data_IF_012641570609
#
_entry.id   IF_012641570609
#
_cell.length_a   1.000
_cell.length_b   1.000
_cell.length_c   1.000
_cell.angle_alpha   90.00
_cell.angle_beta   90.00
_cell.angle_gamma   90.00
#
_symmetry.space_group_name_H-M   'P 1'
#
loop_
_entity.id
_entity.type
_entity.pdbx_description
1 polymer ?
#
# COMPACT_ATOMS: atom_id res chain seq x y z
N UNK A 1 26.66 -48.92 27.46
CA UNK A 1 26.56 -48.09 26.20
C UNK A 1 25.95 -48.45 25.09
N UNK A 2 25.31 -49.67 24.95
CA UNK A 2 24.51 -49.56 24.12
C UNK A 2 23.17 -48.72 24.14
N UNK A 3 22.29 -48.89 25.30
CA UNK A 3 20.74 -48.44 25.60
C UNK A 3 21.27 -46.67 25.23
N UNK A 4 22.12 -46.04 25.53
CA UNK A 4 22.40 -44.44 25.53
C UNK A 4 22.83 -44.29 24.10
N UNK A 5 23.45 -45.27 23.29
CA UNK A 5 23.10 -44.80 21.39
C UNK A 5 22.21 -44.80 21.39
N UNK A 6 21.31 -46.45 21.17
CA UNK A 6 19.59 -46.48 20.53
C UNK A 6 19.39 -45.17 21.55
N UNK A 7 18.95 -44.59 22.41
CA UNK A 7 18.22 -43.68 22.59
C UNK A 7 18.34 -42.38 21.65
N UNK A 8 19.47 -41.83 21.27
CA UNK A 8 20.38 -41.26 20.92
C UNK A 8 20.13 -41.46 19.57
N UNK A 9 20.11 -42.32 18.70
CA UNK A 9 19.88 -42.66 17.55
C UNK A 9 18.46 -42.22 16.78
N UNK A 10 17.56 -42.70 17.93
CA UNK A 10 15.92 -42.85 18.28
C UNK A 10 15.48 -41.15 17.85
N UNK A 11 16.62 -40.43 18.67
CA UNK A 11 15.88 -38.73 19.05
C UNK A 11 16.15 -38.43 17.86
N UNK A 12 17.39 -38.41 16.98
CA UNK A 12 18.08 -38.30 15.92
C UNK A 12 16.76 -38.55 14.47
N UNK A 13 16.35 -39.72 14.68
CA UNK A 13 15.43 -39.72 13.51
C UNK A 13 13.97 -39.41 13.87
N UNK A 14 13.44 -39.22 14.94
CA UNK A 14 12.18 -38.45 14.96
C UNK A 14 12.36 -37.12 15.05
N UNK A 15 13.62 -36.37 15.19
CA UNK A 15 14.03 -35.02 15.10
C UNK A 15 13.81 -34.58 13.14
N UNK A 16 14.25 -35.79 12.71
CA UNK A 16 14.46 -35.52 11.00
C UNK A 16 13.07 -35.81 10.69
N UNK A 17 12.53 -36.90 11.30
CA UNK A 17 11.10 -36.89 10.68
C UNK A 17 10.16 -35.30 10.85
N UNK A 18 10.12 -35.19 12.14
CA UNK A 18 9.51 -33.69 12.41
C UNK A 18 10.24 -32.36 11.08
N UNK A 19 11.61 -32.63 11.43
CA UNK A 19 11.91 -31.56 10.47
C UNK A 19 11.49 -31.61 8.71
N UNK A 20 11.34 -32.98 8.17
CA UNK A 20 10.41 -33.01 6.88
C UNK A 20 9.26 -32.83 7.16
N UNK A 21 8.44 -33.14 8.49
CA UNK A 21 6.99 -33.22 8.65
C UNK A 21 6.68 -31.56 8.46
N UNK A 22 7.58 -30.95 8.79
CA UNK A 22 7.61 -29.29 8.88
C UNK A 22 7.34 -28.92 8.06
N UNK A 23 8.90 -29.17 7.08
CA UNK A 23 8.59 -28.41 5.43
C UNK A 23 7.58 -29.17 4.55
N UNK A 24 7.14 -30.37 4.97
CA UNK A 24 5.96 -30.70 3.58
C UNK A 24 4.60 -29.85 3.88
N UNK A 25 4.29 -29.50 5.21
CA UNK A 25 3.47 -28.27 5.65
C UNK A 25 3.59 -27.27 5.18
N UNK A 26 4.73 -26.38 5.46
CA UNK A 26 5.25 -25.38 4.78
C UNK A 26 5.00 -24.96 3.61
N UNK A 27 5.44 -26.64 2.97
CA UNK A 27 5.06 -26.62 1.01
C UNK A 27 3.66 -26.45 0.54
N UNK A 28 3.08 -27.35 1.80
CA UNK A 28 1.36 -27.24 1.44
C UNK A 28 0.88 -25.78 1.50
N UNK A 29 1.40 -25.12 2.60
CA UNK A 29 0.78 -24.27 2.81
C UNK A 29 1.06 -23.30 1.88
N UNK A 30 1.92 -22.96 1.57
CA UNK A 30 2.97 -21.84 0.44
C UNK A 30 2.19 -22.40 -0.87
N UNK A 31 2.21 -23.65 -1.21
CA UNK A 31 0.95 -23.91 -2.43
C UNK A 31 -0.15 -23.61 -2.07
N UNK A 32 -1.28 -23.96 -1.25
CA UNK A 32 -2.43 -22.79 -1.03
C UNK A 32 -2.56 -22.00 -1.18
N UNK A 33 -1.45 -20.69 -0.39
CA UNK A 33 -1.40 -19.37 -0.66
C UNK A 33 -1.10 -19.18 -1.86
N UNK A 34 -0.88 -19.73 -2.89
CA UNK A 34 -0.53 -19.57 -3.92
C UNK A 34 -1.87 -20.08 -5.17
N UNK A 35 -2.18 -20.96 -4.81
CA UNK A 35 -3.42 -21.79 -5.36
C UNK A 35 -4.51 -20.00 -5.06
N UNK A 36 -4.82 -19.72 -3.67
CA UNK A 36 -5.97 -18.60 -3.16
C UNK A 36 -5.46 -17.28 -3.78
N UNK A 37 -3.95 -16.67 -3.89
CA UNK A 37 -3.58 -15.57 -5.08
C UNK A 37 -4.43 -15.81 -6.68
N UNK A 38 -3.96 -17.28 -7.14
CA UNK A 38 -4.04 -17.82 -8.55
C UNK A 38 -5.92 -17.12 -8.95
N UNK A 39 -6.77 -17.56 -7.68
CA UNK A 39 -8.16 -17.49 -8.07
C UNK A 39 -8.77 -15.98 -7.73
N UNK A 40 -8.27 -15.21 -7.55
CA UNK A 40 -8.27 -13.82 -7.04
C UNK A 40 -8.58 -12.98 -8.02
N UNK A 41 -7.02 -13.25 -8.49
CA UNK A 41 -6.33 -12.50 -9.72
C UNK A 41 -7.67 -11.80 -10.96
N UNK A 42 -7.76 -13.52 -11.93
CA UNK A 42 -8.52 -13.23 -12.38
C UNK A 42 -10.00 -12.65 -12.21
N UNK A 43 -10.39 -12.26 -11.20
CA UNK A 43 -11.69 -11.56 -11.11
C UNK A 43 -11.24 -9.76 -10.93
N UNK A 44 -10.26 -9.70 -10.06
CA UNK A 44 -9.58 -8.17 -10.11
C UNK A 44 -9.80 -8.13 -11.25
N UNK A 45 -8.59 -8.39 -12.15
CA UNK A 45 -8.14 -8.12 -13.66
C UNK A 45 -9.58 -8.20 -14.58
N UNK A 46 -10.28 -8.54 -14.20
CA UNK A 46 -11.89 -8.65 -15.25
C UNK A 46 -12.55 -6.73 -14.64
N UNK A 47 -12.70 -7.22 -13.63
CA UNK A 47 -12.96 -5.38 -13.15
C UNK A 47 -11.83 -4.44 -13.35
N UNK A 48 -10.86 -4.44 -13.11
CA UNK A 48 -10.00 -3.67 -13.78
C UNK A 48 -9.83 -3.36 -15.37
N UNK A 49 -10.22 -4.35 -16.23
CA UNK A 49 -10.17 -4.43 -17.67
C UNK A 49 -11.56 -3.49 -17.38
N UNK A 50 -12.90 -3.72 -17.16
CA UNK A 50 -14.04 -2.92 -17.17
C UNK A 50 -14.25 -1.57 -16.80
N UNK A 51 -13.44 -1.19 -15.51
CA UNK A 51 -12.85 0.32 -15.36
C UNK A 51 -12.04 1.03 -16.41
N UNK A 52 -11.24 0.11 -16.79
CA UNK A 52 -10.77 0.70 -17.89
C UNK A 52 -11.13 0.88 -19.34
N UNK A 53 -11.74 -0.06 -19.79
CA UNK A 53 -12.81 0.35 -20.49
C UNK A 53 -13.64 1.52 -20.28
N UNK A 54 -14.31 2.24 -19.16
CA UNK A 54 -15.03 3.02 -19.19
C UNK A 54 -14.28 4.25 -19.17
N UNK A 55 -12.72 4.07 -18.26
CA UNK A 55 -12.25 5.53 -18.51
C UNK A 55 -10.62 4.77 -18.90
N UNK A 56 -10.11 4.87 -19.68
CA UNK A 56 -8.55 4.85 -20.31
C UNK A 56 -7.70 4.93 -19.13
N UNK A 57 -8.01 6.48 -18.55
CA UNK A 57 -6.90 6.82 -17.56
C UNK A 57 -6.87 6.20 -15.86
N UNK A 58 -7.86 5.22 -15.80
CA UNK A 58 -7.76 4.15 -14.93
C UNK A 58 -6.46 3.53 -14.51
N UNK A 59 -6.01 3.93 -13.65
CA UNK A 59 -4.76 2.92 -13.01
C UNK A 59 -4.60 2.17 -11.71
N UNK A 60 -5.34 2.06 -10.94
CA UNK A 60 -5.62 1.04 -9.90
C UNK A 60 -6.86 1.59 -8.92
N UNK A 61 -7.00 1.00 -8.05
CA UNK A 61 -7.84 1.10 -6.67
C UNK A 61 -6.70 1.52 -5.41
N UNK A 62 -7.43 2.02 -4.66
CA UNK A 62 -6.85 2.61 -3.08
C UNK A 62 -7.50 2.37 -2.11
N UNK A 63 -7.11 0.70 -1.11
CA UNK A 63 -8.09 1.46 -0.08
C UNK A 63 -7.00 1.48 1.00
N UNK A 64 -7.76 2.28 2.06
CA UNK A 64 -6.89 2.76 3.05
C UNK A 64 -7.86 2.17 4.65
N UNK A 65 -7.13 1.62 4.85
CA UNK A 65 -7.92 0.95 6.62
C UNK A 65 -8.52 1.80 7.69
N UNK A 66 -9.54 1.05 8.17
CA UNK A 66 -10.03 2.24 9.28
C UNK A 66 -10.32 3.84 8.77
N UNK A 67 -11.01 3.62 7.13
CA UNK A 67 -11.23 4.61 7.04
C UNK A 67 -12.29 4.63 5.78
N UNK A 68 -13.02 5.37 5.20
CA UNK A 68 -13.82 5.03 3.87
C UNK A 68 -13.45 5.52 2.44
N UNK A 69 -12.04 5.48 2.84
CA UNK A 69 -11.22 5.62 1.43
C UNK A 69 -11.24 4.02 0.59
N UNK A 70 -11.79 3.68 -0.58
CA UNK A 70 -12.06 2.58 -0.96
C UNK A 70 -12.34 3.03 -2.81
N UNK A 71 -11.50 3.23 -3.22
CA UNK A 71 -11.61 4.01 -4.84
C UNK A 71 -10.88 3.22 -5.61
N UNK A 72 -11.95 3.47 -7.26
CA UNK A 72 -10.25 3.59 -7.97
C UNK A 72 -9.52 4.92 -8.64
N UNK A 73 -8.64 5.06 -8.85
CA UNK A 73 -8.03 6.34 -9.03
C UNK A 73 -7.66 6.03 -10.39
N UNK A 74 -7.21 7.25 -11.08
CA UNK A 74 -6.93 7.64 -12.46
C UNK A 74 -5.31 8.13 -12.69
N UNK A 75 -4.93 8.71 -13.57
CA UNK A 75 -3.64 9.13 -13.78
C UNK A 75 -3.73 9.95 -15.25
N UNK A 76 -3.55 11.06 -15.48
CA UNK A 76 -3.44 11.71 -17.06
C UNK A 76 -1.41 12.03 -17.23
N UNK A 77 -1.59 13.01 -18.19
CA UNK A 77 -0.55 13.79 -17.97
C UNK A 77 -0.08 15.08 -17.69
N UNK A 78 -0.92 15.53 -17.06
CA UNK A 78 -0.98 16.89 -15.86
C UNK A 78 -2.02 16.19 -14.55
N UNK A 79 -1.75 16.88 -13.49
CA UNK A 79 -2.38 17.15 -12.35
C UNK A 79 -3.35 18.28 -12.19
N UNK A 80 -4.02 18.66 -13.25
CA UNK A 80 -5.15 19.70 -13.12
C UNK A 80 -6.39 19.14 -13.57
N UNK A 81 -6.22 18.52 -14.45
CA UNK A 81 -7.54 17.86 -14.77
C UNK A 81 -8.52 17.00 -13.97
N UNK A 82 -8.30 16.37 -13.11
CA UNK A 82 -9.20 15.71 -12.55
C UNK A 82 -9.52 16.38 -11.44
N UNK A 83 -8.63 17.41 -10.46
CA UNK A 83 -9.36 18.39 -9.61
C UNK A 83 -10.92 18.94 -10.30
N UNK A 84 -11.19 18.84 -11.55
CA UNK A 84 -12.86 19.77 -11.30
C UNK A 84 -13.11 18.19 -12.79
N UNK A 85 -12.88 17.03 -12.83
CA UNK A 85 -13.63 15.78 -13.05
C UNK A 85 -13.76 14.54 -12.68
N UNK A 86 -14.57 14.21 -12.91
CA UNK A 86 -15.04 12.63 -12.10
C UNK A 86 -14.58 11.60 -13.01
N UNK A 87 -14.56 10.40 -12.52
CA UNK A 87 -14.17 8.91 -13.30
C UNK A 87 -14.88 9.12 -14.60
N UNK A 88 -15.87 10.05 -15.21
CA UNK A 88 -16.92 9.52 -16.12
C UNK A 88 -16.09 10.79 -16.78
N UNK A 89 -14.97 11.60 -16.60
CA UNK A 89 -14.83 12.31 -17.76
C UNK A 89 -15.51 13.74 -17.34
N UNK A 90 -16.47 14.27 -16.55
CA UNK A 90 -17.43 15.29 -17.00
C UNK A 90 -17.28 15.83 -15.58
N UNK A 91 -17.56 17.25 -16.09
CA UNK A 91 -17.16 17.88 -15.23
C UNK A 91 -17.93 18.13 -13.82
N UNK A 92 -17.19 18.30 -12.34
CA UNK A 92 -17.63 18.42 -11.46
C UNK A 92 -16.76 19.15 -10.14
N UNK A 93 -16.83 19.74 -9.69
CA UNK A 93 -16.53 20.48 -8.54
C UNK A 93 -15.76 19.95 -7.31
N UNK A 94 -16.14 18.93 -7.11
CA UNK A 94 -15.97 17.30 -6.69
C UNK A 94 -14.14 16.68 -6.77
N UNK A 95 -13.97 16.61 -8.14
CA UNK A 95 -12.84 16.04 -8.66
C UNK A 95 -13.21 14.44 -8.59
N UNK A 96 -11.77 13.90 -9.05
CA UNK A 96 -11.85 12.52 -8.44
C UNK A 96 -10.10 12.27 -7.75
N UNK A 97 -9.94 10.95 -7.27
CA UNK A 97 -8.94 10.45 -6.93
C UNK A 97 -7.38 10.26 -8.41
N UNK A 98 -6.85 10.53 -7.87
CA UNK A 98 -5.70 10.55 -9.27
C UNK A 98 -4.28 10.75 -8.48
N UNK A 99 -3.58 10.10 -9.15
CA UNK A 99 -2.13 10.12 -9.35
C UNK A 99 -1.30 10.99 -9.48
N UNK A 100 -0.49 11.31 -9.08
CA UNK A 100 0.48 12.44 -10.03
C UNK A 100 0.89 11.63 -11.23
N UNK A 101 0.82 12.86 -12.37
CA UNK A 101 1.34 12.72 -13.89
C UNK A 101 2.93 11.87 -14.18
N UNK A 102 3.62 11.85 -12.56
CA UNK A 102 5.10 11.44 -12.65
C UNK A 102 5.17 10.36 -12.11
N UNK A 103 4.43 9.93 -11.45
CA UNK A 103 4.11 8.00 -10.90
C UNK A 103 4.10 7.10 -11.83
N UNK A 104 5.59 5.97 -11.51
CA UNK A 104 5.47 4.91 -12.15
C UNK A 104 4.57 3.99 -11.18
N UNK A 105 3.61 2.88 -11.48
CA UNK A 105 3.35 2.05 -11.45
C UNK A 105 3.85 0.42 -11.29
N UNK A 106 4.84 0.27 -12.05
CA UNK A 106 5.68 -0.97 -12.10
C UNK A 106 6.19 -1.05 -10.73
N UNK A 107 7.38 0.05 -11.22
CA UNK A 107 8.46 0.02 -10.01
C UNK A 107 8.34 1.00 -9.13
N UNK A 108 7.23 1.79 -9.10
CA UNK A 108 7.16 2.96 -7.84
C UNK A 108 8.12 3.79 -7.80
N UNK A 109 8.18 5.28 -7.82
CA UNK A 109 9.21 6.18 -7.63
C UNK A 109 9.23 6.44 -6.24
N UNK A 110 10.72 6.86 -5.79
CA UNK A 110 10.88 6.78 -4.26
C UNK A 110 9.61 7.77 -3.38
N UNK A 111 8.86 8.19 -4.22
CA UNK A 111 7.95 8.98 -3.47
C UNK A 111 6.75 8.85 -4.30
N UNK A 112 5.15 8.02 -4.18
CA UNK A 112 4.42 8.30 -4.91
C UNK A 112 3.36 8.76 -4.50
N UNK A 113 2.51 9.97 -5.32
CA UNK A 113 1.69 10.83 -4.47
C UNK A 113 0.68 10.66 -5.42
N UNK A 114 -0.30 10.18 -4.40
CA UNK A 114 -2.08 10.02 -5.21
C UNK A 114 -2.66 11.83 -4.57
N UNK A 115 -3.88 12.39 -5.14
CA UNK A 115 -4.12 13.46 -4.98
C UNK A 115 -6.01 12.80 -4.62
N UNK A 116 -6.31 13.91 -4.05
CA UNK A 116 -7.92 13.66 -3.69
C UNK A 116 -8.42 15.26 -2.94
N UNK A 117 -9.55 15.79 -2.99
CA UNK A 117 -10.24 16.54 -2.47
C UNK A 117 -10.48 15.50 -1.01
N UNK A 118 -9.84 16.37 -0.33
CA UNK A 118 -11.07 16.47 1.58
C UNK A 118 -12.18 17.10 1.82
N UNK A 119 -13.53 16.15 1.05
CA UNK A 119 -14.64 16.82 1.45
C UNK A 119 -15.11 16.66 2.74
N UNK A 120 -15.98 17.53 2.96
CA UNK A 120 -16.56 17.38 4.75
C UNK A 120 -17.79 16.60 4.41
N UNK A 121 -18.10 16.01 3.36
CA UNK A 121 -19.16 14.60 3.04
C UNK A 121 -18.50 13.45 3.30
N UNK A 122 -17.42 13.11 4.01
CA UNK A 122 -16.65 12.36 4.27
C UNK A 122 -16.32 11.15 2.84
N UNK A 123 -16.87 11.85 1.37
CA UNK A 123 -16.11 12.00 0.45
C UNK A 123 -14.76 11.32 0.13
N UNK A 124 -14.08 10.90 -0.97
CA UNK A 124 -12.96 11.05 -1.34
C UNK A 124 -11.68 10.73 -0.32
N UNK A 125 -10.67 12.03 0.14
CA UNK A 125 -10.51 12.12 1.15
C UNK A 125 -10.40 13.27 2.50
N UNK A 126 -11.79 12.72 2.31
CA UNK A 126 -13.04 13.55 3.38
C UNK A 126 -12.81 12.58 4.67
N UNK A 127 -12.62 11.42 4.64
CA UNK A 127 -12.01 10.49 6.15
C UNK A 127 -10.61 10.15 5.97
N UNK A 128 -9.91 11.27 5.56
CA UNK A 128 -8.30 10.81 5.84
C UNK A 128 -7.92 11.68 7.00
N UNK A 129 -8.77 12.27 7.42
CA UNK A 129 -8.28 13.37 8.64
C UNK A 129 -8.78 12.29 10.19
N UNK A 130 -9.29 11.12 9.46
CA UNK A 130 -9.73 10.55 10.62
C UNK A 130 -8.17 9.64 11.03
N UNK A 131 -7.47 9.58 10.36
CA UNK A 131 -6.42 9.15 10.78
C UNK A 131 -5.60 9.37 11.87
N UNK A 132 -5.95 11.01 11.97
CA UNK A 132 -5.21 12.21 12.98
C UNK A 132 -5.58 11.88 14.41
N UNK A 133 -6.40 10.52 14.59
CA UNK A 133 -7.27 10.20 15.90
C UNK A 133 -6.46 9.48 16.70
N UNK A 134 -6.84 9.19 17.50
CA UNK A 134 -6.14 8.56 18.68
C UNK A 134 -6.36 6.73 18.53
N UNK A 135 -8.06 7.35 18.33
CA UNK A 135 -9.16 5.82 18.24
C UNK A 135 -8.44 5.37 17.00
N UNK A 136 -8.31 6.02 15.63
CA UNK A 136 -7.47 5.24 14.81
C UNK A 136 -5.92 4.64 14.98
N UNK A 137 -5.17 5.37 15.33
CA UNK A 137 -3.60 4.97 15.40
C UNK A 137 -3.83 3.74 16.53
N UNK A 138 -4.38 3.39 17.28
CA UNK A 138 -4.38 2.23 18.30
C UNK A 138 -4.86 1.30 17.99
N UNK A 139 -5.22 1.58 16.85
CA UNK A 139 -6.00 -0.06 16.31
C UNK A 139 -4.91 -0.25 14.61
N UNK A 140 -3.71 -1.04 15.43
CA UNK A 140 -2.53 -1.25 14.23
C UNK A 140 -3.24 -1.96 13.06
N UNK A 141 -4.36 -3.03 12.75
CA UNK A 141 -5.02 -3.03 11.78
C UNK A 141 -5.54 -2.04 10.95
N UNK A 142 -5.78 -0.76 11.03
CA UNK A 142 -5.71 0.44 10.54
C UNK A 142 -4.39 1.02 9.53
N UNK A 143 -3.34 0.57 9.94
CA UNK A 143 -1.90 1.08 9.69
C UNK A 143 -1.46 0.29 8.15
N UNK A 144 -2.17 0.13 7.23
CA UNK A 144 -2.28 -0.22 6.02
C UNK A 144 -2.66 0.02 5.08
N UNK A 145 -2.55 0.80 4.02
CA UNK A 145 -3.13 1.12 2.50
C UNK A 145 -2.58 0.25 1.62
N UNK A 146 -3.55 -0.32 0.81
CA UNK A 146 -3.68 -0.95 -0.36
C UNK A 146 -3.61 -1.09 -1.34
N UNK A 147 -2.79 -0.81 -2.58
CA UNK A 147 -2.90 -0.34 -3.82
C UNK A 147 -2.62 -1.45 -4.73
N UNK A 148 -3.61 -1.71 -5.41
CA UNK A 148 -3.43 -2.87 -6.67
C UNK A 148 -3.41 -1.79 -8.07
N UNK A 149 -2.52 -2.15 -8.70
CA UNK A 149 -2.92 -1.40 -10.14
C UNK A 149 -2.94 -3.12 -11.22
N UNK A 150 -2.96 -2.72 -12.39
CA UNK A 150 -3.03 -3.58 -13.22
C UNK A 150 -1.56 -4.44 -13.12
N UNK A 151 -0.81 -4.47 -12.56
CA UNK A 151 0.86 -4.90 -12.85
C UNK A 151 1.12 -5.57 -11.22
N UNK A 152 0.63 -4.99 -10.14
CA UNK A 152 0.76 -5.08 -8.84
C UNK A 152 -0.18 -5.12 -7.89
N UNK A 153 -0.37 -6.15 -6.61
CA UNK A 153 -1.20 -5.90 -5.87
C UNK A 153 0.03 -5.45 -4.38
N UNK A 154 -0.34 -4.43 -3.64
CA UNK A 154 0.94 -3.57 -2.62
C UNK A 154 0.23 -3.46 -1.18
N UNK A 155 1.09 -3.76 -0.64
CA UNK A 155 0.40 -3.39 1.38
C UNK A 155 1.28 -2.39 1.65
N UNK A 156 1.14 -1.16 1.73
CA UNK A 156 2.17 0.01 2.11
C UNK A 156 1.83 -0.10 3.72
N UNK A 157 2.74 0.04 4.54
CA UNK A 157 2.47 0.53 5.78
C UNK A 157 2.65 1.70 6.35
N UNK A 158 1.34 3.10 6.99
CA UNK A 158 1.17 3.66 7.24
C UNK A 158 2.68 4.10 8.35
N UNK A 159 3.58 4.96 8.21
CA UNK A 159 4.59 5.60 9.09
C UNK A 159 4.79 6.83 8.97
N UNK A 160 3.62 7.86 8.79
CA UNK A 160 3.56 8.85 9.29
C UNK A 160 2.07 9.86 8.34
N UNK A 161 1.57 10.41 9.38
CA UNK A 161 0.41 11.21 9.51
C UNK A 161 0.58 12.51 9.97
N UNK A 162 -0.12 13.87 9.38
CA UNK A 162 -0.22 15.22 9.64
C UNK A 162 -0.72 15.87 8.51
N UNK A 163 -1.04 17.21 9.03
CA UNK A 163 -2.03 18.17 8.66
C UNK A 163 -0.67 19.56 8.01
N UNK A 164 -0.91 19.60 6.57
CA UNK A 164 0.54 20.90 6.61
C UNK A 164 -0.49 21.49 5.78
N UNK A 165 -0.07 22.98 5.32
CA UNK A 165 -0.13 24.03 3.95
C UNK A 165 0.92 23.71 3.02
N UNK A 166 0.65 23.79 1.66
CA UNK A 166 0.78 23.43 0.57
C UNK A 166 1.85 23.96 0.49
N UNK A 167 3.02 23.30 0.37
CA UNK A 167 4.24 23.11 0.32
C UNK A 167 5.02 22.39 -0.76
N UNK A 168 6.13 22.83 -1.69
CA UNK A 168 6.74 22.14 -2.62
C UNK A 168 7.56 20.55 -2.34
N UNK A 169 8.06 20.40 -1.00
CA UNK A 169 8.69 19.21 -0.51
C UNK A 169 8.10 17.86 -0.60
N UNK A 170 6.85 17.68 -0.64
CA UNK A 170 6.16 16.67 -0.48
C UNK A 170 5.49 16.09 -1.75
N UNK A 171 5.41 17.18 -2.91
CA UNK A 171 4.91 17.05 -4.05
C UNK A 171 6.42 16.92 -5.35
N UNK A 172 7.44 16.32 -4.31
CA UNK A 172 8.77 15.61 -5.33
C UNK A 172 8.98 13.64 -5.60
N UNK A 173 9.35 13.35 -6.46
CA UNK A 173 8.83 12.36 -6.96
C UNK A 173 10.54 11.93 -7.45
N UNK A 174 11.45 12.37 -7.66
CA UNK A 174 13.00 12.52 -7.69
C UNK A 174 13.00 13.00 -6.72
N UNK A 175 14.70 11.94 -6.21
CA UNK A 175 15.39 12.39 -4.93
C UNK A 175 16.93 11.98 -5.23
N UNK A 176 17.91 12.85 -4.56
CA UNK A 176 19.44 12.43 -4.90
C UNK A 176 19.18 11.75 -3.37
N UNK A 177 19.94 10.54 -2.95
CA UNK A 177 20.25 10.34 -1.25
C UNK A 177 19.93 10.73 -0.68
N UNK A 178 21.18 11.96 -0.38
CA UNK A 178 20.79 12.93 0.57
C UNK A 178 19.84 13.60 0.81
N UNK A 179 18.62 14.22 -0.55
CA UNK A 179 17.80 15.00 -0.40
C UNK A 179 16.31 14.02 0.15
N UNK A 180 16.41 12.05 -0.07
CA UNK A 180 15.61 11.24 0.35
C UNK A 180 15.53 11.03 2.15
N UNK A 181 17.04 11.14 2.35
CA UNK A 181 17.27 11.11 3.57
C UNK A 181 16.61 12.26 4.64
N UNK A 182 16.99 13.83 3.98
CA UNK A 182 16.11 14.52 4.51
C UNK A 182 14.87 14.51 4.90
N UNK A 183 14.12 14.26 3.58
CA UNK A 183 12.72 13.95 3.44
C UNK A 183 11.94 12.56 4.39
N UNK A 184 12.80 11.26 4.39
CA UNK A 184 12.21 10.67 5.36
C UNK A 184 12.31 11.56 6.43
N UNK A 185 13.23 12.14 7.27
CA UNK A 185 13.39 13.12 8.46
C UNK A 185 12.11 13.99 8.95
N UNK A 186 11.90 14.72 7.66
CA UNK A 186 11.03 15.44 7.61
C UNK A 186 9.72 14.76 7.99
N UNK A 187 9.47 13.88 6.92
CA UNK A 187 7.90 13.20 7.12
C UNK A 187 7.61 12.56 8.78
N UNK A 188 8.97 12.19 9.35
CA UNK A 188 9.23 11.38 10.73
C UNK A 188 9.00 12.33 11.83
N UNK A 189 9.33 13.85 11.40
CA UNK A 189 9.20 14.66 12.78
C UNK A 189 7.77 15.27 12.94
N UNK A 190 7.10 15.39 11.45
CA UNK A 190 6.08 16.56 11.30
C UNK A 190 5.00 15.05 11.74
N UNK A 191 5.00 14.08 11.67
CA UNK A 191 3.77 12.75 12.36
C UNK A 191 3.34 13.26 13.68
N UNK A 192 2.28 13.14 13.21
CA UNK A 192 1.51 12.95 14.96
C UNK A 192 1.59 11.79 15.85
N UNK A 193 1.61 11.09 15.15
CA UNK A 193 1.74 9.86 16.18
C UNK A 193 2.96 9.23 15.53
N UNK A 194 4.08 8.40 16.50
CA UNK A 194 5.25 7.48 16.58
C UNK A 194 5.27 6.57 16.07
N UNK A 195 4.64 5.99 14.80
CA UNK A 195 4.63 4.35 14.25
C UNK A 195 5.71 3.52 14.36
N UNK A 196 7.15 3.91 15.50
CA UNK A 196 7.82 2.75 15.65
C UNK A 196 8.54 2.63 14.25
N UNK A 197 8.56 3.04 13.35
CA UNK A 197 9.55 2.50 12.04
C UNK A 197 10.60 3.40 11.51
N UNK A 198 11.53 2.09 11.52
CA UNK A 198 13.10 2.55 11.33
C UNK A 198 13.11 3.11 9.82
N UNK A 199 13.35 4.43 9.37
CA UNK A 199 13.04 4.48 7.96
C UNK A 199 14.29 4.67 7.16
N UNK A 200 14.47 3.90 5.99
CA UNK A 200 15.78 3.68 5.18
C UNK A 200 15.72 4.13 4.08
N UNK A 201 16.95 3.99 3.36
CA UNK A 201 17.26 5.09 1.94
C UNK A 201 16.63 4.15 0.16
N UNK A 202 15.65 2.56 0.99
CA UNK A 202 15.34 2.22 -0.18
C UNK A 202 14.08 1.73 0.36
N UNK A 203 13.70 2.28 1.15
CA UNK A 203 12.14 2.72 1.23
C UNK A 203 11.52 3.50 -0.16
N UNK A 204 9.90 3.17 -0.08
CA UNK A 204 9.45 3.72 -0.87
C UNK A 204 7.96 4.09 -0.13
N UNK A 205 7.94 5.87 -0.74
CA UNK A 205 6.40 6.63 -0.01
C UNK A 205 5.43 6.38 -0.57
N UNK A 206 3.98 6.50 -0.39
CA UNK A 206 2.74 6.55 -0.59
C UNK A 206 2.46 7.37 -0.25
#
# INVERSE_FOLDING_TARGET
EDARTARLTQRWQDRREAETLAKAQALEAQQTALASEEEVQPEILGQFQQLHSENADFSGWLTIDGTKIDYPFVQTTNNEYYLSHNFNKRFTNLGWIFGDYRNEWINFNRNTIIYAHNLNTGQFFGTLLDTLKESWFNNYDNHYVKLSTFDSDTIWQVVSVYTIKPESYYIRSVFSDYDFNEFLHTIKERSVFDFNYDYNLYDKIL
#
